data_IF_000299486531
#
_entry.id   IF_000299486531
#
_cell.length_a   1.000
_cell.length_b   1.000
_cell.length_c   1.000
_cell.angle_alpha   90.00
_cell.angle_beta   90.00
_cell.angle_gamma   90.00
#
_symmetry.space_group_name_H-M   'P 1'
#
loop_
_entity.id
_entity.type
_entity.pdbx_description
1 polymer ?
#
# COMPACT_ATOMS: atom_id res chain seq x y z
N UNK A 1 -16.62 0.66 -5.24
CA UNK A 1 -16.15 2.24 -5.43
C UNK A 1 -15.05 2.21 -3.68
N UNK A 2 -16.05 1.54 -3.04
CA UNK A 2 -15.83 2.22 -1.47
C UNK A 2 -14.75 1.56 -0.92
N UNK A 3 -14.38 -0.35 -1.20
CA UNK A 3 -13.00 -0.59 -1.04
C UNK A 3 -11.90 -0.07 -1.88
N UNK A 4 -11.95 0.32 -2.73
CA UNK A 4 -11.11 1.05 -3.65
C UNK A 4 -10.61 2.71 -2.81
N UNK A 5 -11.59 2.91 -2.58
CA UNK A 5 -11.52 4.26 -1.34
C UNK A 5 -10.50 3.76 -0.40
N UNK A 6 -11.08 2.92 0.36
CA UNK A 6 -10.12 2.09 1.48
C UNK A 6 -8.71 2.15 1.48
N UNK A 7 -8.45 1.07 0.39
CA UNK A 7 -7.21 1.24 -0.29
C UNK A 7 -6.16 2.30 -0.50
N UNK A 8 -6.50 2.96 -1.88
CA UNK A 8 -6.27 4.56 -1.20
C UNK A 8 -6.08 5.39 -0.23
N UNK A 9 -6.78 5.91 0.86
CA UNK A 9 -6.08 6.40 2.44
C UNK A 9 -5.71 5.40 2.43
N UNK A 10 -5.66 4.00 3.05
CA UNK A 10 -4.79 2.98 3.70
C UNK A 10 -2.95 3.46 3.02
N UNK A 11 -3.04 3.39 1.62
CA UNK A 11 -1.49 3.22 0.87
C UNK A 11 -1.12 4.71 0.48
N UNK A 12 -2.09 5.26 -0.09
CA UNK A 12 -1.53 6.49 -0.58
C UNK A 12 -1.27 8.01 0.93
N UNK A 13 -0.23 8.76 0.25
CA UNK A 13 -0.23 10.17 1.19
C UNK A 13 -0.98 10.82 0.84
N UNK A 14 -2.22 11.16 2.24
CA UNK A 14 -3.00 12.36 1.85
C UNK A 14 -2.43 13.31 0.90
N UNK A 15 -1.52 14.10 0.80
CA UNK A 15 -1.01 14.98 -0.32
C UNK A 15 -1.33 14.17 -1.68
N UNK A 16 -1.77 13.14 -1.68
CA UNK A 16 -2.02 12.28 -3.08
C UNK A 16 -3.67 12.31 -3.48
N UNK A 17 -4.25 12.21 -2.01
CA UNK A 17 -5.85 12.55 -2.47
C UNK A 17 -6.83 13.69 -2.66
N UNK A 18 -7.58 13.66 -3.34
CA UNK A 18 -8.16 14.48 -3.92
C UNK A 18 -9.08 15.18 -2.66
N UNK A 19 -9.47 16.53 -2.43
CA UNK A 19 -10.66 16.62 -1.56
C UNK A 19 -11.64 15.92 -1.97
N UNK A 20 -11.91 15.93 -2.95
CA UNK A 20 -13.12 15.46 -3.49
C UNK A 20 -13.40 13.87 -4.47
N UNK A 21 -12.82 13.05 -3.34
CA UNK A 21 -12.72 11.52 -4.18
C UNK A 21 -14.12 11.01 -4.33
N UNK A 22 -15.11 11.54 -4.36
CA UNK A 22 -16.18 10.82 -4.46
C UNK A 22 -17.11 11.34 -5.83
N UNK A 23 -16.42 12.49 -6.43
CA UNK A 23 -17.14 13.11 -7.57
C UNK A 23 -16.00 12.99 -8.21
N UNK A 24 -14.82 12.92 -8.25
CA UNK A 24 -13.82 12.54 -9.39
C UNK A 24 -14.52 11.82 -10.49
N UNK A 25 -13.52 12.12 -11.76
CA UNK A 25 -13.35 11.56 -13.22
C UNK A 25 -13.23 9.73 -12.65
N UNK A 26 -14.32 8.61 -13.47
CA UNK A 26 -13.72 7.34 -12.73
C UNK A 26 -12.27 7.15 -13.15
N UNK A 27 -11.56 7.44 -14.43
CA UNK A 27 -10.28 7.06 -14.62
C UNK A 27 -9.20 7.79 -14.00
N UNK A 28 -9.35 8.99 -13.58
CA UNK A 28 -8.66 9.17 -12.31
C UNK A 28 -8.68 8.44 -10.83
N UNK A 29 -10.15 8.22 -10.56
CA UNK A 29 -10.25 7.03 -9.45
C UNK A 29 -9.21 5.87 -9.53
N UNK A 30 -9.79 5.09 -11.19
CA UNK A 30 -8.68 4.19 -11.31
C UNK A 30 -7.16 4.20 -11.21
N UNK A 31 -6.19 5.34 -11.45
CA UNK A 31 -5.29 5.69 -11.61
C UNK A 31 -4.95 5.78 -10.11
N UNK A 32 -5.78 6.44 -9.58
CA UNK A 32 -4.83 6.39 -7.51
C UNK A 32 -5.44 4.90 -7.09
N UNK A 33 -6.38 4.31 -7.61
CA UNK A 33 -6.73 3.39 -7.21
C UNK A 33 -5.31 1.61 -7.70
N UNK A 34 -4.81 2.22 -8.80
CA UNK A 34 -3.63 1.55 -9.16
C UNK A 34 -2.23 1.43 -8.28
N UNK A 35 -2.05 2.93 -8.48
CA UNK A 35 -1.00 3.41 -7.22
C UNK A 35 -1.03 2.58 -5.98
N UNK A 36 -2.34 2.93 -5.49
CA UNK A 36 -3.06 2.62 -3.85
C UNK A 36 -2.16 0.80 -4.09
N UNK A 37 -2.81 -0.27 -4.99
CA UNK A 37 -2.60 -1.29 -4.89
C UNK A 37 -0.90 -1.49 -5.00
N UNK A 38 -0.68 -1.03 -6.03
CA UNK A 38 1.44 -0.96 -6.22
C UNK A 38 2.07 -0.74 -4.44
N UNK A 39 1.37 0.71 -4.15
CA UNK A 39 1.79 0.86 -2.71
C UNK A 39 1.76 -0.05 -1.59
N UNK A 40 0.73 -0.91 -1.85
CA UNK A 40 0.62 -1.65 -0.65
C UNK A 40 0.84 -3.12 -1.32
N UNK A 41 1.75 -3.67 -2.09
CA UNK A 41 2.64 -4.73 -2.63
C UNK A 41 4.05 -4.44 -2.05
N UNK A 42 4.16 -3.55 -2.55
CA UNK A 42 5.91 -2.88 -1.51
C UNK A 42 5.84 -2.89 -0.39
N UNK A 43 5.02 -2.46 0.40
CA UNK A 43 4.71 -1.89 1.70
C UNK A 43 4.68 -3.43 2.50
N UNK A 44 4.21 -4.99 1.48
CA UNK A 44 3.88 -6.04 2.22
C UNK A 44 5.48 -6.91 1.78
N UNK A 45 6.14 -6.90 0.58
CA UNK A 45 7.46 -6.95 0.60
C UNK A 45 8.46 -6.49 1.76
N UNK A 46 8.40 -5.18 1.66
CA UNK A 46 8.94 -4.49 2.69
C UNK A 46 8.76 -5.14 4.22
N UNK A 47 8.00 -5.59 4.56
CA UNK A 47 7.87 -6.49 6.12
C UNK A 47 8.10 -7.84 5.85
N UNK A 48 7.77 -8.21 4.79
CA UNK A 48 8.61 -9.88 4.80
C UNK A 48 9.92 -9.82 4.47
N UNK A 49 10.61 -8.87 3.81
CA UNK A 49 12.12 -8.78 3.71
C UNK A 49 12.33 -8.59 5.57
N UNK A 50 11.31 -7.24 6.25
CA UNK A 50 12.01 -7.04 7.72
C UNK A 50 12.10 -8.10 8.30
N UNK A 51 11.08 -8.96 8.24
CA UNK A 51 10.03 -10.32 9.43
C UNK A 51 11.30 -11.46 8.83
N UNK A 52 11.70 -11.83 7.95
CA UNK A 52 12.96 -12.70 7.57
C UNK A 52 14.12 -12.42 8.12
N UNK A 53 14.77 -10.88 7.83
CA UNK A 53 15.71 -10.53 8.12
C UNK A 53 15.90 -10.59 10.05
N UNK A 54 15.00 -10.22 10.57
CA UNK A 54 14.83 -10.63 12.28
C UNK A 54 14.96 -11.60 12.13
N UNK A 55 13.81 -12.38 12.20
CA UNK A 55 14.18 -13.86 12.18
C UNK A 55 15.26 -14.88 11.97
N UNK A 56 16.41 -14.53 10.94
CA UNK A 56 17.54 -15.10 10.72
C UNK A 56 18.70 -14.35 11.98
N UNK A 57 18.23 -12.60 12.44
CA UNK A 57 19.22 -12.95 13.26
C UNK A 57 19.16 -13.16 14.49
N UNK A 58 18.17 -13.32 14.87
CA UNK A 58 17.38 -13.92 16.09
C UNK A 58 17.75 -15.37 16.28
N UNK A 59 17.59 -16.07 15.45
CA UNK A 59 18.47 -17.75 15.26
C UNK A 59 19.15 -17.80 14.45
N UNK A 60 19.98 -17.40 14.63
CA UNK A 60 21.84 -17.42 13.44
C UNK A 60 21.83 -19.09 13.23
N UNK A 61 21.24 -19.63 14.19
CA UNK A 61 21.70 -21.42 14.36
C UNK A 61 20.73 -22.01 13.15
N UNK A 62 19.62 -21.87 12.08
CA UNK A 62 18.56 -22.05 12.05
C UNK A 62 19.04 -21.79 10.55
N UNK A 63 20.65 -21.87 10.17
CA UNK A 63 20.65 -22.16 8.38
C UNK A 63 21.40 -23.35 8.28
#
# INVERSE_FOLDING_TARGET
MEYGRLLINMYLPGKLIPENIYDMPFEDFLKLLAMAEIARDLRIEDIEVGVNKGYVEAHPDSQ
#
